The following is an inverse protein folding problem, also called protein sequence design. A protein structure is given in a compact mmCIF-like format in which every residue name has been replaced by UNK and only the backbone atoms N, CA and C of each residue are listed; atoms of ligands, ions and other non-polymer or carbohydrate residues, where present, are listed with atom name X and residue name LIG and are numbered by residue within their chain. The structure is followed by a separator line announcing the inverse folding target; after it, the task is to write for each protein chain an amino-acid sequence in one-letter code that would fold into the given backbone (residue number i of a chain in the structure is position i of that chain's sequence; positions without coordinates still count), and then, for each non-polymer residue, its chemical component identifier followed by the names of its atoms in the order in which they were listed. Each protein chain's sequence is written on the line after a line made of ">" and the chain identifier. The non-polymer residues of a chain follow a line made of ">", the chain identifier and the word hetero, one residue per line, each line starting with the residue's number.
data_IF_679357431788
#
_entry.id   IF_679357431788
#
_cell.length_a   1.000
_cell.length_b   1.000
_cell.length_c   1.000
_cell.angle_alpha   90.00
_cell.angle_beta   90.00
_cell.angle_gamma   90.00
#
_symmetry.space_group_name_H-M   'P 1'
#
loop_
_entity.id
_entity.type
_entity.pdbx_description
1 polymer ?
#
# COMPACT_ATOMS: atom_id res chain seq x y z
N UNK A 1 15.57 3.90 23.04
CA UNK A 1 15.98 2.67 23.85
C UNK A 1 16.26 1.23 22.88
N UNK A 2 15.04 0.42 23.59
CA UNK A 2 15.20 -0.92 22.45
C UNK A 2 14.73 -1.14 21.21
N UNK A 3 14.04 -0.12 20.46
CA UNK A 3 14.08 0.03 19.13
C UNK A 3 14.86 0.33 18.19
N UNK A 4 15.70 0.90 18.72
CA UNK A 4 16.66 2.01 18.12
C UNK A 4 17.75 0.80 18.53
N UNK A 5 17.98 -0.02 19.28
CA UNK A 5 18.97 -1.60 19.55
C UNK A 5 18.58 -2.60 18.02
N UNK A 6 17.07 -2.26 18.38
CA UNK A 6 16.32 -3.09 17.17
C UNK A 6 16.49 -3.22 15.68
N UNK A 7 16.45 -2.06 15.59
CA UNK A 7 16.55 -1.48 13.79
C UNK A 7 18.37 -1.44 13.41
N UNK A 8 19.11 -0.89 14.62
CA UNK A 8 20.31 -0.80 14.70
C UNK A 8 20.74 -2.35 14.50
N UNK A 9 20.19 -3.45 15.24
CA UNK A 9 20.29 -5.04 15.25
C UNK A 9 19.79 -5.60 13.86
N UNK A 10 19.15 -5.20 12.74
CA UNK A 10 18.44 -5.53 11.42
C UNK A 10 19.78 -4.59 10.42
N UNK A 11 19.95 -3.80 10.75
CA UNK A 11 21.05 -2.91 9.63
C UNK A 11 21.71 -3.86 8.92
N UNK A 12 22.76 -4.90 9.15
CA UNK A 12 23.42 -5.93 8.58
C UNK A 12 22.58 -6.63 7.77
N UNK A 13 21.27 -6.87 8.16
CA UNK A 13 20.74 -7.66 6.85
C UNK A 13 20.07 -7.12 6.04
N UNK A 14 19.48 -5.73 6.70
CA UNK A 14 18.96 -4.52 5.29
C UNK A 14 19.50 -4.56 4.49
N UNK A 15 21.26 -4.30 5.26
CA UNK A 15 22.55 -3.69 3.86
C UNK A 15 22.91 -5.13 3.07
N UNK A 16 22.71 -6.44 3.25
CA UNK A 16 22.61 -7.54 2.73
C UNK A 16 21.92 -8.00 1.20
N UNK A 17 20.75 -6.93 1.80
CA UNK A 17 19.58 -7.22 1.24
C UNK A 17 19.58 -6.15 -0.19
N UNK A 18 19.81 -4.88 0.06
CA UNK A 18 20.09 -3.96 -0.68
C UNK A 18 21.20 -4.40 -1.96
N UNK A 19 22.22 -5.14 -1.46
CA UNK A 19 23.49 -5.78 -2.66
C UNK A 19 22.57 -6.52 -3.94
N UNK A 20 21.19 -7.35 -3.66
CA UNK A 20 20.28 -8.45 -4.00
C UNK A 20 19.58 -7.81 -4.35
N UNK A 21 18.71 -6.67 -4.72
CA UNK A 21 18.04 -6.62 -5.22
C UNK A 21 18.11 -5.21 -6.55
N UNK A 22 16.95 -5.18 -7.29
CA UNK A 22 17.10 -4.37 -8.72
C UNK A 22 17.99 -2.51 -8.06
N UNK A 23 18.25 -1.95 -8.83
CA UNK A 23 18.96 -0.58 -8.59
C UNK A 23 18.35 0.46 -7.97
N UNK A 24 16.51 0.39 -8.25
CA UNK A 24 16.03 1.26 -7.90
C UNK A 24 15.56 1.22 -6.83
N UNK A 25 14.94 -0.01 -5.88
CA UNK A 25 15.26 -0.82 -4.64
C UNK A 25 16.06 -0.59 -4.00
N UNK A 26 17.42 -0.55 -4.52
CA UNK A 26 18.70 -0.38 -3.56
C UNK A 26 19.02 0.97 -3.54
N UNK A 27 18.56 1.63 -4.14
CA UNK A 27 18.41 3.13 -4.21
C UNK A 27 17.65 3.81 -2.95
N UNK A 28 16.18 3.29 -3.09
CA UNK A 28 15.87 3.46 -1.60
C UNK A 28 16.13 2.91 -0.10
N UNK A 29 16.15 1.68 -0.07
CA UNK A 29 17.02 1.72 0.73
C UNK A 29 18.24 1.62 1.69
N UNK A 30 19.12 2.28 0.51
CA UNK A 30 20.44 3.07 0.87
C UNK A 30 20.18 4.80 1.57
N UNK A 31 19.19 4.98 1.07
CA UNK A 31 18.34 6.47 1.76
C UNK A 31 17.52 5.86 3.29
N UNK A 32 17.20 4.94 3.46
CA UNK A 32 16.48 4.45 4.28
C UNK A 32 17.82 3.83 5.62
N UNK A 33 18.56 3.03 5.03
CA UNK A 33 19.46 2.80 6.08
C UNK A 33 19.98 3.98 6.47
N UNK A 34 20.56 4.85 5.71
CA UNK A 34 21.30 6.22 6.34
C UNK A 34 20.25 7.21 7.09
N UNK A 35 18.55 7.11 6.86
CA UNK A 35 17.64 7.90 7.56
C UNK A 35 18.26 6.67 9.23
N UNK A 36 18.02 5.42 9.13
CA UNK A 36 18.24 4.76 10.37
C UNK A 36 19.52 5.00 11.35
N UNK A 37 20.50 5.32 10.90
CA UNK A 37 22.16 5.99 11.08
C UNK A 37 22.26 7.08 11.77
N UNK A 38 21.58 8.39 10.87
CA UNK A 38 21.23 9.61 11.12
C UNK A 38 19.81 10.29 12.01
N UNK A 39 18.83 9.46 12.09
CA UNK A 39 17.14 9.99 12.46
C UNK A 39 17.22 11.53 11.68
N UNK A 40 18.00 11.90 10.46
CA UNK A 40 17.61 13.04 10.26
C UNK A 40 16.35 13.22 8.94
N UNK A 41 15.52 13.92 9.36
CA UNK A 41 14.30 14.22 7.95
C UNK A 41 14.59 14.20 7.00
N UNK A 42 15.63 15.04 6.56
CA UNK A 42 15.92 15.06 5.04
C UNK A 42 16.50 13.71 4.50
N UNK A 43 16.78 12.78 5.26
CA UNK A 43 17.50 11.02 4.59
C UNK A 43 16.03 10.53 4.94
N UNK A 44 15.44 10.56 5.40
CA UNK A 44 13.75 10.45 5.25
C UNK A 44 13.06 10.68 4.15
N UNK A 45 12.98 11.99 3.99
CA UNK A 45 12.53 12.48 2.49
C UNK A 45 13.12 11.84 1.46
N UNK A 46 14.51 11.87 0.90
CA UNK A 46 15.58 11.23 0.17
C UNK A 46 14.81 9.76 -0.21
N UNK A 47 14.60 8.96 0.99
CA UNK A 47 13.67 7.32 0.75
C UNK A 47 12.73 7.50 0.30
N UNK A 48 11.69 8.59 0.84
CA UNK A 48 10.55 8.70 0.46
C UNK A 48 10.57 9.19 -1.20
N UNK A 49 11.15 9.84 -1.20
CA UNK A 49 11.54 10.29 -3.26
C UNK A 49 11.85 9.11 -4.00
N UNK A 50 13.15 8.45 -3.01
CA UNK A 50 13.47 7.72 -3.95
C UNK A 50 12.44 6.13 -4.56
N UNK A 51 11.71 5.91 -3.24
CA UNK A 51 10.65 5.09 -3.43
C UNK A 51 9.30 5.33 -3.84
N UNK A 52 9.11 6.57 -3.64
CA UNK A 52 7.81 6.78 -4.85
C UNK A 52 8.47 7.12 -6.37
N UNK A 53 9.59 7.18 -6.62
CA UNK A 53 10.26 7.18 -8.27
C UNK A 53 10.14 5.93 -8.74
N UNK A 54 10.30 5.02 -7.88
CA UNK A 54 10.39 3.57 -8.35
C UNK A 54 8.83 2.91 -8.58
N UNK A 55 8.90 2.81 -9.94
CA UNK A 55 7.13 2.46 -10.32
C UNK A 55 7.51 0.77 -11.25
N UNK A 56 8.08 0.72 -11.72
CA UNK A 56 8.90 -0.58 -12.08
C UNK A 56 9.41 -2.15 -11.86
N UNK A 57 10.03 -2.21 -10.34
CA UNK A 57 10.10 -3.06 -9.40
C UNK A 57 9.28 -4.25 -9.49
N UNK A 58 9.44 -5.00 -9.63
CA UNK A 58 8.43 -6.37 -9.27
C UNK A 58 8.35 -6.70 -7.96
N UNK A 59 9.17 -6.37 -7.15
CA UNK A 59 9.64 -6.38 -5.88
C UNK A 59 9.85 -5.36 -4.98
N UNK A 60 8.87 -4.97 -4.24
CA UNK A 60 9.09 -3.70 -3.19
C UNK A 60 8.91 -4.08 -1.79
N UNK A 61 9.46 -2.83 -1.31
CA UNK A 61 9.63 -2.84 0.53
C UNK A 61 9.21 -1.72 1.08
N UNK A 62 8.52 -1.43 1.27
CA UNK A 62 7.98 -0.26 2.43
C UNK A 62 8.15 -0.67 3.86
N UNK A 63 8.75 0.45 4.90
CA UNK A 63 9.01 -0.17 6.34
C UNK A 63 10.16 1.84 6.57
N UNK A 64 9.52 1.46 8.11
CA UNK A 64 9.59 2.53 8.95
C UNK A 64 8.46 2.89 9.88
N UNK A 65 8.54 4.00 10.60
CA UNK A 65 7.08 5.34 11.41
C UNK A 65 6.42 5.91 10.19
N UNK A 66 5.53 4.98 10.23
CA UNK A 66 4.65 5.71 8.82
C UNK A 66 3.48 6.03 9.54
N UNK A 67 2.49 5.16 10.18
CA UNK A 67 1.45 5.42 11.02
C UNK A 67 0.73 5.48 11.87
N UNK A 68 0.24 6.08 12.21
CA UNK A 68 0.03 7.05 13.86
C UNK A 68 -1.52 6.32 14.44
N UNK A 69 -2.32 5.21 14.11
CA UNK A 69 -3.67 4.90 13.96
C UNK A 69 -3.65 4.24 15.40
N UNK A 70 -2.61 3.51 15.90
CA UNK A 70 -2.51 2.79 17.08
C UNK A 70 -2.01 3.40 18.35
N UNK A 71 -1.35 5.01 18.16
CA UNK A 71 -1.41 6.04 19.19
C UNK A 71 -2.72 6.61 19.12
N UNK A 72 -3.01 6.97 20.35
CA UNK A 72 -4.13 7.42 20.89
C UNK A 72 -4.28 9.05 21.23
N UNK A 73 -2.88 9.71 20.90
CA UNK A 73 -2.83 11.10 20.55
C UNK A 73 -2.03 11.47 19.24
N UNK A 74 -1.95 10.40 18.47
CA UNK A 74 -2.18 10.26 16.91
C UNK A 74 -0.62 11.65 16.47
N UNK A 75 0.13 10.76 18.16
CA UNK A 75 1.58 11.42 17.78
C UNK A 75 3.25 10.74 17.73
N UNK A 76 2.94 9.59 17.52
CA UNK A 76 4.24 8.53 17.51
C UNK A 76 3.31 7.72 16.69
N UNK A 77 4.69 7.60 15.22
CA UNK A 77 4.69 6.30 14.43
C UNK A 77 4.57 4.81 14.97
N UNK A 78 3.80 3.92 14.55
CA UNK A 78 4.53 2.85 14.95
C UNK A 78 5.12 2.44 14.06
N UNK A 79 6.24 1.42 14.05
CA UNK A 79 7.73 0.96 13.15
C UNK A 79 6.48 -0.35 12.45
N UNK A 80 6.29 0.19 10.76
CA UNK A 80 6.11 -1.29 10.37
C UNK A 80 6.78 -1.49 9.11
N UNK A 81 6.72 -2.52 8.71
CA UNK A 81 7.54 -3.07 7.52
C UNK A 81 6.25 -3.89 6.75
N UNK A 82 6.88 -3.75 5.25
CA UNK A 82 5.81 -4.56 4.11
C UNK A 82 6.42 -5.07 3.04
N UNK A 83 6.59 -6.18 2.62
CA UNK A 83 7.39 -6.41 1.52
C UNK A 83 6.69 -7.12 0.68
N UNK A 84 6.05 -6.72 -0.49
CA UNK A 84 5.51 -7.26 -1.39
C UNK A 84 5.64 -7.39 -2.81
N UNK A 85 4.91 -8.10 -3.90
CA UNK A 85 5.28 -8.82 -5.40
C UNK A 85 3.97 -7.80 -6.20
N UNK A 86 4.67 -7.49 -7.35
CA UNK A 86 3.15 -7.19 -8.45
C UNK A 86 2.77 -8.46 -8.60
N UNK A 87 1.75 -8.21 -8.84
CA UNK A 87 1.05 -9.13 -9.63
C UNK A 87 0.33 -8.61 -11.10
N UNK A 88 0.83 -9.01 -12.19
CA UNK A 88 1.10 -8.34 -13.10
C UNK A 88 -0.35 -8.49 -14.22
N UNK A 89 -1.05 -9.82 -13.91
CA UNK A 89 -2.44 -9.75 -14.12
C UNK A 89 -3.24 -9.28 -13.66
N UNK A 90 -3.09 -9.17 -12.15
CA UNK A 90 -4.50 -8.21 -11.69
C UNK A 90 -4.14 -6.59 -12.15
N UNK A 91 -2.57 -6.38 -11.89
CA UNK A 91 -2.50 -5.01 -12.40
C UNK A 91 -2.53 -4.60 -13.77
N UNK A 92 -2.31 -5.40 -14.60
CA UNK A 92 -2.97 -5.19 -16.19
C UNK A 92 -4.90 -5.01 -16.17
N UNK A 93 -5.29 -5.64 -15.11
CA UNK A 93 -7.18 -5.50 -14.85
C UNK A 93 -7.18 -3.87 -14.67
N UNK A 94 -6.77 -3.42 -13.73
CA UNK A 94 -6.99 -2.09 -12.65
C UNK A 94 -6.22 -0.96 -14.19
N UNK A 95 -5.54 -1.33 -14.54
CA UNK A 95 -5.03 -0.37 -15.65
C UNK A 95 -5.90 -0.47 -16.64
N UNK A 96 -6.74 -1.20 -17.65
CA UNK A 96 -8.10 -0.83 -18.30
C UNK A 96 -9.06 -0.27 -17.86
N UNK A 97 -9.36 -0.53 -16.03
CA UNK A 97 -10.22 0.13 -15.43
C UNK A 97 -10.08 1.74 -15.28
N UNK A 98 -8.86 2.01 -14.93
CA UNK A 98 -8.48 3.14 -14.99
C UNK A 98 -8.12 3.87 -16.14
N UNK A 99 -8.22 3.02 -17.40
CA UNK A 99 -8.43 4.00 -18.63
C UNK A 99 -9.42 4.34 -19.34
N UNK A 100 -10.67 3.74 -18.06
CA UNK A 100 -12.23 3.81 -18.64
C UNK A 100 -12.63 4.86 -17.95
N UNK A 101 -11.79 5.65 -16.60
CA UNK A 101 -11.96 6.13 -15.51
C UNK A 101 -12.73 7.69 -16.03
N UNK A 102 -12.03 8.39 -17.11
CA UNK A 102 -13.01 9.77 -17.71
C UNK A 102 -14.61 9.02 -18.05
N UNK A 103 -14.92 8.44 -18.52
CA UNK A 103 -16.00 7.44 -19.15
C UNK A 103 -17.07 7.55 -17.63
N UNK A 104 -16.44 7.19 -16.17
CA UNK A 104 -16.81 7.18 -15.24
C UNK A 104 -16.95 8.63 -14.93
N UNK A 105 -16.21 9.29 -14.77
CA UNK A 105 -16.02 11.12 -14.37
C UNK A 105 -17.15 11.65 -14.85
N UNK A 106 -16.93 12.08 -16.03
CA UNK A 106 -18.04 12.51 -16.88
C UNK A 106 -19.87 12.03 -16.64
N UNK A 107 -20.13 10.70 -16.29
CA UNK A 107 -21.56 10.79 -15.38
C UNK A 107 -21.78 10.65 -14.02
N UNK A 108 -20.72 11.38 -13.16
CA UNK A 108 -20.73 11.62 -11.76
C UNK A 108 -21.37 12.78 -11.86
N UNK A 109 -22.06 13.25 -10.61
CA UNK A 109 -22.99 14.67 -10.33
C UNK A 109 -21.82 15.77 -9.63
N UNK A 110 -20.48 15.17 -9.47
CA UNK A 110 -19.57 16.24 -8.94
C UNK A 110 -18.60 16.99 -9.98
N UNK A 111 -17.53 17.31 -9.55
CA UNK A 111 -16.70 18.34 -9.93
C UNK A 111 -15.63 17.03 -11.06
N UNK A 112 -15.87 17.66 -11.91
CA UNK A 112 -15.12 17.28 -13.23
C UNK A 112 -13.09 17.26 -13.34
N UNK A 113 -12.78 16.46 -13.70
CA UNK A 113 -11.08 16.59 -13.51
C UNK A 113 -10.24 16.21 -12.52
N UNK A 114 -10.17 15.05 -12.31
CA UNK A 114 -10.42 14.40 -11.22
C UNK A 114 -9.00 13.30 -11.89
N UNK A 115 -7.93 13.06 -12.00
CA UNK A 115 -7.16 12.03 -12.61
C UNK A 115 -7.33 11.03 -11.83
N UNK A 116 -7.58 9.94 -12.33
CA UNK A 116 -7.19 8.72 -11.87
C UNK A 116 -5.54 7.84 -11.69
N UNK A 117 -5.03 7.90 -10.28
CA UNK A 117 -4.38 7.38 -10.24
C UNK A 117 -3.65 6.10 -10.63
N UNK A 118 -2.69 5.70 -11.04
CA UNK A 118 -2.47 4.30 -11.31
C UNK A 118 -1.90 3.42 -9.72
N UNK A 119 -2.49 2.58 -9.86
CA UNK A 119 -2.66 1.69 -8.90
C UNK A 119 -2.06 0.12 -8.83
N UNK A 120 -0.92 -0.27 -8.55
CA UNK A 120 -0.67 -1.73 -8.86
C UNK A 120 -1.02 -2.60 -8.11
N UNK A 121 -1.95 -3.88 -8.02
CA UNK A 121 -2.16 -5.32 -7.30
C UNK A 121 -1.07 -5.70 -7.10
N UNK A 122 -0.70 -5.75 -6.13
CA UNK A 122 0.16 -6.83 -5.24
C UNK A 122 0.00 -7.52 -4.40
N UNK A 123 0.91 -8.66 -3.86
CA UNK A 123 0.46 -9.82 -3.52
C UNK A 123 1.84 -9.48 -1.82
N UNK A 124 1.61 -9.11 -0.86
CA UNK A 124 1.89 -9.35 0.65
C UNK A 124 2.47 -10.45 1.02
N UNK A 125 4.12 -10.35 1.25
CA UNK A 125 4.51 -11.39 1.85
C UNK A 125 5.09 -11.15 2.66
N UNK A 126 4.66 -11.91 4.02
CA UNK A 126 4.75 -12.00 5.23
C UNK A 126 3.48 -10.97 6.35
N UNK A 127 3.74 -10.65 6.89
CA UNK A 127 2.54 -10.02 8.05
C UNK A 127 3.30 -8.14 8.19
N UNK A 128 1.96 -7.58 7.78
CA UNK A 128 2.52 -6.14 8.82
C UNK A 128 1.76 -5.71 9.92
N UNK A 129 2.54 -5.79 10.98
CA UNK A 129 2.06 -5.72 12.49
C UNK A 129 2.09 -3.79 12.31
N UNK A 130 1.45 -3.44 13.50
CA UNK A 130 0.34 -3.77 14.08
C UNK A 130 -1.04 -3.61 13.28
N UNK A 131 -0.77 -3.02 12.44
CA UNK A 131 -2.31 -3.18 11.27
C UNK A 131 -2.24 -3.82 9.93
N UNK A 132 -2.93 -4.44 9.45
CA UNK A 132 -3.00 -5.42 8.34
C UNK A 132 -3.48 -4.54 7.30
N UNK A 133 -2.74 -3.34 6.50
CA UNK A 133 -3.62 -2.74 5.88
C UNK A 133 -4.52 -3.15 4.29
N UNK A 134 -5.37 -3.24 3.40
CA UNK A 134 -5.77 -3.17 2.37
C UNK A 134 -5.15 -3.00 1.30
N UNK A 135 -4.89 -1.61 1.04
CA UNK A 135 -4.14 -1.17 0.32
C UNK A 135 -3.27 0.44 0.94
N UNK A 136 -2.23 0.34 -0.04
CA UNK A 136 -1.55 1.67 0.52
C UNK A 136 -1.28 3.10 -0.64
N UNK A 137 -1.27 4.36 0.41
CA UNK A 137 -0.96 5.13 -0.35
C UNK A 137 0.23 6.31 0.57
N UNK A 138 1.15 5.98 -0.39
CA UNK A 138 2.22 6.78 0.61
C UNK A 138 3.19 7.82 -0.29
N UNK A 139 3.95 8.72 0.25
CA UNK A 139 4.46 9.07 1.47
C UNK A 139 3.00 9.65 2.44
N UNK A 140 3.10 9.72 3.10
CA UNK A 140 2.01 10.93 4.38
C UNK A 140 2.51 12.49 4.43
N UNK A 141 4.38 12.54 3.53
CA UNK A 141 4.41 13.91 3.65
C UNK A 141 4.11 14.54 2.35
N UNK A 142 2.85 15.63 2.68
CA UNK A 142 2.46 16.83 1.82
C UNK A 142 3.50 17.47 0.73
N UNK A 143 4.59 17.49 1.12
CA UNK A 143 5.04 18.18 0.85
C UNK A 143 6.09 17.28 -0.52
N UNK A 144 6.42 16.44 -0.32
CA UNK A 144 6.37 15.58 -1.37
C UNK A 144 5.91 14.59 -2.07
N UNK A 145 4.18 14.76 -1.58
CA UNK A 145 3.43 13.95 -2.41
C UNK A 145 3.21 15.54 -3.89
N UNK A 146 3.27 16.35 -2.93
CA UNK A 146 2.78 17.69 -4.34
C UNK A 146 4.07 17.49 -5.18
N UNK A 147 5.35 17.51 -4.69
CA UNK A 147 6.59 17.90 -6.09
C UNK A 147 6.70 16.40 -6.48
N UNK A 148 6.55 15.03 -6.13
CA UNK A 148 7.01 14.06 -6.57
C UNK A 148 6.07 12.95 -6.87
N UNK A 149 4.82 13.07 -6.07
CA UNK A 149 3.40 12.00 -6.26
C UNK A 149 3.18 10.99 -5.30
N UNK A 150 2.29 10.30 -4.96
CA UNK A 150 2.44 9.12 -4.25
C UNK A 150 2.61 7.86 -5.01
N UNK A 151 2.49 6.73 -4.24
CA UNK A 151 2.45 5.46 -4.83
C UNK A 151 1.56 4.98 -4.01
N UNK A 152 0.46 3.94 -4.99
CA UNK A 152 -0.51 3.39 -4.52
C UNK A 152 -0.27 1.95 -4.93
N UNK A 153 -0.93 0.80 -3.91
CA UNK A 153 -0.63 -0.28 -4.14
C UNK A 153 -2.18 -1.05 -3.43
N UNK A 154 -2.44 -1.69 -3.85
CA UNK A 154 -3.90 -2.73 -3.54
C UNK A 154 -3.53 -3.97 -2.77
N UNK A 155 -3.69 -4.71 -1.98
CA UNK A 155 -3.07 -5.73 -1.27
C UNK A 155 -3.97 -6.83 -1.54
N UNK A 156 -3.81 -7.51 -2.67
CA UNK A 156 -5.20 -8.35 -3.15
C UNK A 156 -4.61 -9.71 -2.03
N UNK A 157 -4.39 -10.50 -1.77
CA UNK A 157 -4.19 -11.66 -1.01
C UNK A 157 -4.77 -10.89 0.40
N UNK A 158 -4.57 -9.56 0.97
CA UNK A 158 -5.38 -9.40 1.94
C UNK A 158 -6.78 -8.80 2.14
N UNK A 159 -7.01 -8.73 1.36
CA UNK A 159 -8.59 -8.09 0.49
C UNK A 159 -8.95 -9.56 0.69
N UNK A 160 -8.82 -10.56 -0.42
CA UNK A 160 -9.34 -12.24 -0.31
C UNK A 160 -9.83 -12.87 0.88
N UNK A 161 -8.49 -12.51 1.73
CA UNK A 161 -8.57 -12.86 2.77
C UNK A 161 -9.82 -12.26 3.82
N UNK A 162 -10.27 -10.93 3.62
CA UNK A 162 -11.39 -10.26 4.38
C UNK A 162 -12.44 -10.77 3.66
N UNK A 163 -12.54 -10.84 2.16
CA UNK A 163 -13.97 -11.77 1.81
C UNK A 163 -13.92 -12.98 2.22
N UNK A 164 -13.28 -13.73 2.45
CA UNK A 164 -13.63 -14.85 2.51
C UNK A 164 -13.49 -15.37 4.11
N UNK A 165 -13.65 -14.35 5.14
CA UNK A 165 -13.72 -14.22 6.38
C UNK A 165 -14.68 -13.34 7.15
N UNK A 166 -14.96 -12.86 6.22
CA UNK A 166 -16.24 -11.63 6.85
C UNK A 166 -17.57 -11.03 6.06
N UNK A 167 -17.09 -11.66 4.97
CA UNK A 167 -18.38 -10.70 3.49
C UNK A 167 -19.87 -11.68 3.76
N UNK A 168 -19.61 -13.56 3.77
CA UNK A 168 -20.80 -14.41 3.72
C UNK A 168 -22.00 -13.73 4.64
N UNK A 169 -21.22 -13.67 6.03
CA UNK A 169 -21.93 -13.37 7.41
C UNK A 169 -22.73 -12.27 7.03
N UNK A 170 -21.77 -11.15 6.84
CA UNK A 170 -21.92 -9.85 7.19
C UNK A 170 -22.96 -9.49 5.89
N UNK A 171 -22.84 -10.04 4.76
CA UNK A 171 -24.35 -10.12 3.72
C UNK A 171 -25.65 -10.52 3.94
N UNK A 172 -25.46 -11.83 4.88
CA UNK A 172 -26.90 -12.68 5.44
C UNK A 172 -27.27 -11.66 6.46
N UNK A 173 -26.35 -11.56 7.55
CA UNK A 173 -27.15 -10.78 8.66
C UNK A 173 -28.06 -9.49 8.34
N UNK A 174 -27.01 -8.38 7.46
CA UNK A 174 -27.80 -7.15 6.88
C UNK A 174 -28.27 -7.13 5.84
N UNK A 175 -28.63 -8.04 5.04
CA UNK A 175 -29.52 -8.07 3.90
C UNK A 175 -31.06 -8.40 4.44
N UNK A 176 -32.15 -7.25 3.69
CA UNK A 176 -33.47 -7.37 4.52
C UNK A 176 -34.27 -8.28 4.08
N UNK A 177 -33.63 -9.43 3.12
CA UNK A 177 -34.40 -10.20 2.23
C UNK A 177 -33.38 -10.80 1.61
N UNK A 178 -34.37 -12.24 1.21
CA UNK A 178 -32.84 -13.45 0.93
C UNK A 178 -32.58 -12.90 -0.23
N UNK A 179 -33.60 -12.29 -1.28
CA UNK A 179 -33.30 -11.80 -2.25
C UNK A 179 -32.01 -10.76 -2.86
N UNK A 180 -32.16 -10.23 -1.71
CA UNK A 180 -31.24 -8.74 -1.28
C UNK A 180 -29.79 -9.46 -1.19
N UNK A 181 -29.50 -10.58 -0.09
CA UNK A 181 -28.22 -11.15 0.46
C UNK A 181 -28.02 -12.07 -1.10
N UNK A 182 -28.57 -12.69 -1.88
CA UNK A 182 -27.90 -13.49 -3.07
C UNK A 182 -27.62 -12.52 -4.04
N UNK A 183 -28.50 -10.85 -4.62
CA UNK A 183 -27.64 -10.11 -4.68
C UNK A 183 -26.36 -9.43 -4.82
N UNK A 184 -26.41 -9.18 -3.07
CA UNK A 184 -25.43 -8.45 -2.80
C UNK A 184 -24.05 -9.31 -2.85
N UNK A 185 -24.27 -11.12 -2.42
CA UNK A 185 -23.16 -11.91 -2.94
C UNK A 185 -22.81 -12.01 -4.57
N UNK A 186 -23.51 -11.92 -5.22
CA UNK A 186 -23.26 -11.58 -6.72
C UNK A 186 -22.67 -10.53 -6.92
N UNK A 187 -23.06 -9.79 -6.28
CA UNK A 187 -22.44 -8.39 -7.06
C UNK A 187 -20.81 -8.22 -6.25
N UNK A 188 -20.36 -8.66 -4.85
CA UNK A 188 -19.25 -8.99 -4.42
C UNK A 188 -18.38 -9.90 -5.07
N UNK A 189 -18.85 -11.11 -5.59
CA UNK A 189 -17.89 -11.97 -6.69
C UNK A 189 -17.33 -10.99 -7.48
N UNK A 190 -18.45 -10.43 -8.20
CA UNK A 190 -18.31 -9.41 -9.47
C UNK A 190 -17.36 -8.19 -8.84
N UNK A 191 -17.09 -7.61 -8.07
CA UNK A 191 -16.51 -6.91 -7.89
C UNK A 191 -14.85 -7.03 -7.09
N UNK A 192 -14.78 -8.09 -6.46
CA UNK A 192 -13.87 -9.35 -6.08
C UNK A 192 -12.78 -9.79 -7.18
N UNK A 193 -13.57 -10.20 -8.40
CA UNK A 193 -12.63 -10.06 -9.71
C UNK A 193 -11.92 -8.72 -10.45
N UNK A 194 -12.73 -7.55 -10.20
CA UNK A 194 -12.40 -6.55 -10.64
C UNK A 194 -10.65 -5.59 -9.62
N UNK A 195 -11.13 -5.93 -8.56
CA UNK A 195 -10.00 -5.82 -7.42
C UNK A 195 -9.34 -6.58 -6.33
#
# INVERSE_FOLDING_TARGET
>A
GVIVALIQGSLPALQAFVNDVCDEVAKALKALVKFYQTGETSDRAAYDIAWVEDKDSPVDTMNGFIEVYMDARGMKGSWEALVYYVNPEKTAEIRKLAADAQWFEDRMPWVKGITANAIDVVIEAGDSAPITPVGINLPNDQEIREKHGSKSVSLSNVNDAYDRSTSAEFRREFAWTPEEAARAEKWSSVAGELL
#
